data_IF_032125968724
#
_entry.id   IF_032125968724
#
_cell.length_a   1.000
_cell.length_b   1.000
_cell.length_c   1.000
_cell.angle_alpha   90.00
_cell.angle_beta   90.00
_cell.angle_gamma   90.00
#
_symmetry.space_group_name_H-M   'P 1'
#
loop_
_entity.id
_entity.type
_entity.pdbx_description
1 polymer ?
#
# COMPACT_ATOMS: atom_id res chain seq x y z
N UNK A 1 11.01 12.04 -19.16
CA UNK A 1 10.43 12.47 -18.21
C UNK A 1 10.82 11.88 -17.72
N UNK A 2 11.67 11.80 -16.21
CA UNK A 2 12.06 11.40 -15.00
C UNK A 2 11.05 10.61 -13.97
N UNK A 3 10.81 9.74 -13.88
CA UNK A 3 9.67 8.96 -13.04
C UNK A 3 10.44 8.54 -11.93
N UNK A 4 10.24 9.04 -10.56
CA UNK A 4 10.65 8.56 -9.20
C UNK A 4 9.97 7.46 -8.80
N UNK A 5 10.36 6.53 -8.26
CA UNK A 5 9.43 5.22 -7.56
C UNK A 5 9.44 6.00 -5.99
N UNK A 6 8.54 5.76 -5.69
CA UNK A 6 8.24 6.26 -4.31
C UNK A 6 7.50 5.34 -3.31
N UNK A 7 7.21 5.29 -1.85
CA UNK A 7 6.30 3.99 -1.03
C UNK A 7 5.22 4.84 -0.77
N UNK A 8 4.08 4.24 -1.71
CA UNK A 8 2.82 4.47 -1.59
C UNK A 8 2.23 5.08 -0.27
N UNK A 9 1.71 6.06 -0.30
CA UNK A 9 0.64 7.02 0.89
C UNK A 9 -0.55 6.51 0.84
N UNK A 10 -0.45 5.44 2.16
CA UNK A 10 -1.41 4.47 2.73
C UNK A 10 -2.42 5.53 4.11
N UNK A 11 -1.89 6.33 4.27
CA UNK A 11 -2.54 7.15 4.85
C UNK A 11 -2.95 8.67 4.61
N UNK A 12 -3.49 9.78 4.23
CA UNK A 12 -3.76 10.83 3.74
C UNK A 12 -4.42 11.49 4.49
N UNK A 13 -4.14 12.87 5.10
CA UNK A 13 -4.86 13.88 6.55
C UNK A 13 -4.32 13.34 7.57
N UNK A 14 -5.35 13.77 8.43
CA UNK A 14 -5.51 14.07 9.62
C UNK A 14 -4.82 11.98 10.30
N UNK A 15 -3.82 11.76 11.35
CA UNK A 15 -3.99 10.61 11.46
C UNK A 15 -5.24 10.19 12.71
N UNK A 16 -5.68 8.82 12.35
CA UNK A 16 -7.00 8.48 13.10
C UNK A 16 -7.91 8.48 12.42
N UNK A 17 -8.22 9.90 11.16
CA UNK A 17 -9.27 10.03 10.43
C UNK A 17 -9.77 8.96 9.38
N UNK A 18 -9.97 7.21 10.24
CA UNK A 18 -10.88 6.47 9.15
C UNK A 18 -9.99 5.84 8.26
N UNK A 19 -9.38 6.19 7.41
CA UNK A 19 -8.55 6.05 6.44
C UNK A 19 -7.95 4.72 6.40
N UNK A 20 -7.07 4.09 7.44
CA UNK A 20 -6.62 2.89 7.43
C UNK A 20 -7.48 1.89 7.10
N UNK A 21 -8.78 1.52 7.55
CA UNK A 21 -9.60 0.11 7.12
C UNK A 21 -10.01 0.14 5.80
N UNK A 22 -9.94 1.43 4.85
CA UNK A 22 -10.70 0.96 3.69
C UNK A 22 -9.93 1.05 2.59
N UNK A 23 -8.04 1.53 3.14
CA UNK A 23 -7.04 1.18 2.05
C UNK A 23 -6.62 -0.19 1.79
N UNK A 24 -7.13 -1.58 2.95
CA UNK A 24 -7.05 -2.77 2.66
C UNK A 24 -8.20 -3.29 2.36
N UNK A 25 -8.06 -4.41 0.83
CA UNK A 25 -9.62 -4.83 1.11
C UNK A 25 -8.49 -6.21 1.04
N UNK A 26 -8.42 -7.27 1.59
CA UNK A 26 -8.37 -8.64 1.86
C UNK A 26 -9.29 -9.65 2.70
N UNK A 27 -9.18 -11.35 1.93
CA UNK A 27 -10.71 -11.89 2.83
C UNK A 27 -10.10 -12.02 4.16
N UNK A 28 -11.05 -12.44 5.34
CA UNK A 28 -10.52 -12.76 6.65
C UNK A 28 -10.28 -13.89 7.00
N UNK A 29 -10.44 -14.78 6.02
CA UNK A 29 -10.26 -16.29 5.54
C UNK A 29 -10.14 -16.70 4.37
N UNK A 30 -8.69 -17.66 4.01
CA UNK A 30 -8.46 -18.31 2.81
C UNK A 30 -7.98 -19.91 3.15
N UNK A 31 -8.21 -21.06 1.92
CA UNK A 31 -7.99 -21.61 2.00
C UNK A 31 -6.04 -22.17 1.80
N UNK A 32 -5.66 -23.08 2.31
CA UNK A 32 -4.54 -23.48 2.19
C UNK A 32 -3.91 -24.03 0.73
N UNK A 33 -3.07 -23.35 0.37
CA UNK A 33 -2.36 -23.97 -1.27
C UNK A 33 -3.38 -22.66 -1.91
N UNK A 34 -4.43 -21.79 -1.76
CA UNK A 34 -5.61 -21.07 -2.26
C UNK A 34 -5.00 -19.62 -2.79
N UNK A 35 -4.71 -19.20 -4.07
CA UNK A 35 -4.57 -18.46 -4.25
C UNK A 35 -5.61 -17.07 -4.09
N UNK A 36 -4.94 -15.83 -3.44
CA UNK A 36 -6.14 -14.93 -3.32
C UNK A 36 -5.53 -13.65 -3.40
N UNK A 37 -6.28 -12.25 -3.52
CA UNK A 37 -5.67 -11.12 -3.57
C UNK A 37 -5.74 -10.27 -2.79
N UNK A 38 -4.76 -9.66 -2.45
CA UNK A 38 -5.25 -7.99 -1.31
C UNK A 38 -4.75 -7.33 -2.56
N UNK A 39 -6.04 -6.06 -2.31
CA UNK A 39 -5.48 -4.50 -3.08
C UNK A 39 -5.77 -3.58 -1.95
N UNK A 40 -4.50 -2.81 -2.52
CA UNK A 40 -4.14 -2.11 -1.59
C UNK A 40 -4.55 -0.42 -2.37
N UNK A 41 -4.95 0.84 -1.47
CA UNK A 41 -5.50 1.84 -2.31
C UNK A 41 -4.56 2.87 -1.45
N UNK A 42 -3.38 3.10 -2.35
CA UNK A 42 -2.92 4.36 -1.57
C UNK A 42 -3.22 5.84 -2.50
N UNK A 43 -2.83 6.95 -2.03
CA UNK A 43 -3.19 8.50 -2.00
C UNK A 43 -1.85 9.06 -2.87
N UNK A 44 -2.71 9.73 -4.10
CA UNK A 44 -1.66 10.35 -5.35
C UNK A 44 -2.14 11.83 -5.73
N UNK A 45 -1.66 12.41 -6.65
CA UNK A 45 -1.93 13.44 -7.08
C UNK A 45 -2.17 12.89 -9.04
N UNK A 46 -2.36 14.72 -9.37
CA UNK A 46 -1.81 14.97 -10.71
C UNK A 46 -0.51 14.42 -11.72
N UNK A 47 0.50 14.15 -10.42
CA UNK A 47 2.21 13.38 -11.39
C UNK A 47 2.00 12.04 -10.71
N UNK A 48 0.55 11.69 -9.98
CA UNK A 48 1.27 10.47 -9.56
C UNK A 48 0.25 9.20 -10.25
N UNK A 49 1.10 8.32 -10.33
CA UNK A 49 0.18 6.51 -10.71
C UNK A 49 0.79 5.45 -10.07
N UNK A 50 0.18 4.57 -10.60
CA UNK A 50 0.35 3.33 -9.63
C UNK A 50 1.77 2.43 -9.72
N UNK A 51 2.43 1.86 -9.32
CA UNK A 51 3.60 1.76 -9.38
C UNK A 51 3.67 0.30 -9.06
N UNK A 52 4.94 -0.48 -9.23
CA UNK A 52 4.56 -2.35 -8.38
C UNK A 52 4.58 -2.29 -7.14
N UNK A 53 4.50 -3.38 -6.68
CA UNK A 53 4.70 -4.30 -5.26
C UNK A 53 5.10 -5.45 -5.16
N UNK A 54 5.69 -5.15 -4.30
CA UNK A 54 6.59 -6.35 -3.95
C UNK A 54 6.06 -7.17 -2.35
N UNK A 55 6.35 -8.39 -2.82
CA UNK A 55 5.87 -9.06 -1.68
C UNK A 55 6.67 -10.08 -1.04
N UNK A 56 6.85 -9.83 -0.15
CA UNK A 56 7.94 -11.41 0.82
C UNK A 56 6.97 -12.14 1.85
N UNK A 57 6.93 -13.43 1.06
CA UNK A 57 6.01 -14.56 1.91
C UNK A 57 7.60 -14.85 3.18
N UNK A 58 6.50 -15.50 4.06
CA UNK A 58 7.66 -15.58 5.61
C UNK A 58 6.69 -16.58 6.34
N UNK A 59 7.11 -17.42 7.18
CA UNK A 59 6.61 -18.21 7.94
C UNK A 59 5.22 -18.09 9.08
N UNK A 60 5.48 -16.58 9.29
CA UNK A 60 4.00 -15.73 10.12
C UNK A 60 3.52 -15.09 9.28
N UNK A 61 3.24 -15.07 8.23
CA UNK A 61 2.72 -14.19 6.87
C UNK A 61 3.14 -13.95 5.84
N UNK A 62 2.86 -12.46 5.49
CA UNK A 62 3.57 -11.84 4.55
C UNK A 62 3.81 -10.09 4.55
N UNK A 63 5.10 -9.56 4.02
CA UNK A 63 5.29 -8.47 4.08
C UNK A 63 4.99 -7.67 2.64
N UNK A 64 3.79 -6.80 2.61
CA UNK A 64 3.65 -6.12 1.27
C UNK A 64 4.43 -4.57 0.82
N UNK A 65 5.02 -4.46 -0.14
CA UNK A 65 6.01 -3.01 0.05
C UNK A 65 4.81 -2.67 -1.41
N UNK A 66 4.15 -1.13 -1.10
CA UNK A 66 3.70 -1.00 -1.99
C UNK A 66 4.33 0.50 -2.87
N UNK A 67 4.60 0.83 -4.13
CA UNK A 67 4.82 1.55 -4.65
C UNK A 67 4.61 2.37 -5.37
N UNK A 68 4.60 3.83 -5.54
CA UNK A 68 3.79 4.65 -6.66
C UNK A 68 4.98 4.89 -7.56
N UNK A 69 4.93 5.75 -8.42
CA UNK A 69 5.57 6.28 -9.64
C UNK A 69 5.17 7.89 -9.27
N UNK A 70 6.07 9.05 -9.32
CA UNK A 70 5.37 10.10 -9.33
C UNK A 70 6.77 10.96 -10.97
N UNK A 71 6.30 12.03 -11.21
CA UNK A 71 6.96 12.95 -12.37
C UNK A 71 7.18 14.15 -11.57
N UNK A 72 7.24 14.57 -10.28
CA UNK A 72 6.78 15.40 -8.95
C UNK A 72 8.16 16.13 -8.62
N UNK A 73 9.18 15.03 -9.36
CA UNK A 73 10.56 15.20 -9.20
C UNK A 73 11.26 16.33 -9.76
N UNK A 74 10.52 16.61 -11.63
CA UNK A 74 11.25 17.43 -12.16
C UNK A 74 10.78 18.64 -11.89
N UNK A 75 11.57 19.75 -11.93
CA UNK A 75 11.01 21.25 -11.18
C UNK A 75 9.90 21.90 -12.67
N UNK A 76 10.26 21.03 -14.04
CA UNK A 76 9.32 21.76 -15.02
C UNK A 76 8.14 20.96 -14.67
N UNK A 77 7.05 20.35 -13.81
CA UNK A 77 6.68 19.68 -14.20
C UNK A 77 5.62 20.09 -13.18
N UNK A 78 3.98 20.88 -13.56
CA UNK A 78 3.15 21.01 -12.60
C UNK A 78 2.04 19.92 -12.43
N UNK A 79 1.80 19.16 -11.07
CA UNK A 79 0.93 18.51 -10.53
C UNK A 79 -0.17 19.53 -10.67
N UNK A 80 -1.84 18.43 -10.78
CA UNK A 80 -2.68 18.74 -10.81
C UNK A 80 -3.40 18.57 -9.28
N UNK A 81 -3.89 19.81 -8.56
CA UNK A 81 -4.56 19.38 -7.36
C UNK A 81 -5.56 18.51 -7.17
N UNK A 82 -5.40 17.32 -7.54
CA UNK A 82 -6.61 16.22 -7.52
C UNK A 82 -5.81 15.33 -6.67
N UNK A 83 -7.20 14.73 -5.77
CA UNK A 83 -6.75 13.55 -5.04
C UNK A 83 -6.95 12.46 -5.44
N UNK A 84 -6.00 11.30 -5.97
CA UNK A 84 -6.14 9.78 -6.97
C UNK A 84 -6.15 8.41 -5.36
N UNK A 85 -7.05 7.87 -5.47
CA UNK A 85 -6.98 6.70 -5.45
C UNK A 85 -6.33 5.96 -6.73
N UNK A 86 -5.19 5.31 -6.09
CA UNK A 86 -4.49 4.14 -6.82
C UNK A 86 -4.18 3.48 -6.28
N UNK A 87 -4.93 2.19 -7.12
CA UNK A 87 -5.49 0.84 -6.63
C UNK A 87 -4.22 -0.39 -7.16
N UNK A 88 -3.26 -1.18 -6.38
CA UNK A 88 -2.19 -2.19 -5.81
C UNK A 88 -3.04 -3.44 -6.23
N UNK A 89 -2.60 -4.60 -6.84
CA UNK A 89 -3.10 -5.87 -6.41
C UNK A 89 -1.98 -6.66 -6.25
N UNK A 90 -1.46 -7.66 -5.32
CA UNK A 90 -1.03 -8.37 -4.67
C UNK A 90 -1.73 -9.56 -4.86
N UNK A 91 -1.22 -10.99 -5.48
CA UNK A 91 -1.58 -12.17 -5.25
C UNK A 91 -0.66 -13.05 -4.52
N UNK A 92 -1.53 -13.54 -3.74
CA UNK A 92 -0.31 -14.23 -2.46
C UNK A 92 -1.10 -15.87 -2.36
N UNK A 93 -0.09 -16.71 -1.69
CA UNK A 93 -0.61 -17.90 -1.26
C UNK A 93 -0.36 -18.53 -0.08
N UNK A 94 -0.96 -18.65 0.80
CA UNK A 94 -0.41 -19.12 2.47
C UNK A 94 -0.22 -21.01 1.66
N UNK A 95 0.88 -21.50 2.41
CA UNK A 95 1.66 -23.02 2.03
C UNK A 95 0.82 -23.92 3.71
N UNK A 96 0.80 -23.10 4.97
CA UNK A 96 0.65 -23.68 6.51
C UNK A 96 -0.85 -22.96 6.52
N UNK A 97 -1.35 -23.44 7.45
CA UNK A 97 -2.82 -23.56 8.17
C UNK A 97 -2.34 -22.84 9.82
N UNK A 98 -3.55 -21.62 9.98
CA UNK A 98 -3.12 -20.93 11.19
C UNK A 98 -3.67 -19.67 10.62
N UNK A 99 -3.02 -18.48 11.66
CA UNK A 99 -3.55 -17.30 12.02
C UNK A 99 -1.93 -16.72 11.45
N UNK A 100 -1.99 -16.19 9.87
CA UNK A 100 -0.98 -15.07 9.82
C UNK A 100 -1.53 -13.67 9.55
N UNK A 101 0.00 -12.93 9.92
CA UNK A 101 -0.27 -11.46 9.75
C UNK A 101 0.53 -10.99 8.43
N UNK A 102 -0.32 -9.94 7.48
CA UNK A 102 0.05 -9.04 6.31
C UNK A 102 0.60 -7.98 6.89
N UNK A 103 1.62 -7.55 6.62
CA UNK A 103 1.96 -6.33 6.89
C UNK A 103 2.21 -5.41 5.34
N UNK A 104 1.59 -4.56 5.71
CA UNK A 104 1.17 -3.76 4.48
C UNK A 104 2.24 -2.32 4.61
N UNK A 105 3.71 -1.90 4.27
CA UNK A 105 4.46 -0.82 3.98
C UNK A 105 4.52 0.26 3.12
N UNK A 106 4.45 1.26 3.63
CA UNK A 106 4.15 2.72 2.65
C UNK A 106 4.46 3.98 3.56
N UNK A 107 3.32 4.56 3.15
CA UNK A 107 4.13 5.98 3.94
C UNK A 107 2.52 6.81 4.39
N UNK A 108 2.64 7.71 5.62
CA UNK A 108 1.60 8.43 5.83
C UNK A 108 2.26 9.94 5.30
N UNK A 109 1.39 10.34 4.69
CA UNK A 109 1.25 12.22 4.13
C UNK A 109 0.28 12.47 4.85
N UNK A 110 0.70 13.87 5.67
CA UNK A 110 0.05 14.58 6.22
C UNK A 110 0.53 16.02 6.36
N UNK A 111 -0.08 17.15 6.86
CA UNK A 111 0.32 18.54 7.29
C UNK A 111 1.58 18.54 8.23
N UNK A 112 1.66 17.36 9.02
CA UNK A 112 2.93 17.23 10.30
C UNK A 112 3.90 16.23 9.66
N UNK A 113 4.07 15.76 8.11
CA UNK A 113 4.77 15.03 7.51
C UNK A 113 5.72 15.93 6.79
N UNK A 114 7.21 15.44 6.47
CA UNK A 114 8.10 15.78 5.61
C UNK A 114 7.63 15.98 4.31
N UNK A 115 7.96 16.40 3.25
CA UNK A 115 7.27 15.94 1.93
C UNK A 115 7.21 15.02 1.34
N UNK A 116 7.91 14.11 1.45
CA UNK A 116 8.24 12.62 1.41
C UNK A 116 7.23 11.48 2.17
N UNK A 117 6.21 12.03 3.15
CA UNK A 117 5.73 11.51 3.90
C UNK A 117 6.92 10.69 5.53
N UNK A 118 5.82 9.94 5.74
CA UNK A 118 6.53 9.36 7.18
C UNK A 118 6.25 7.58 6.82
N UNK A 119 7.40 6.54 6.98
CA UNK A 119 7.03 5.39 6.96
C UNK A 119 5.90 5.16 8.03
N UNK A 120 5.32 3.92 7.36
CA UNK A 120 4.16 3.27 8.21
C UNK A 120 3.79 2.10 7.35
N UNK A 121 3.83 1.10 9.07
CA UNK A 121 3.32 -0.37 8.60
C UNK A 121 1.61 -0.33 8.99
N UNK A 122 0.58 -0.95 7.87
CA UNK A 122 -0.56 -1.08 8.92
C UNK A 122 -0.87 -3.10 8.67
N UNK A 123 -1.06 -3.67 9.36
CA UNK A 123 -1.18 -4.94 9.76
C UNK A 123 -2.75 -5.44 9.16
N UNK A 124 -2.57 -6.32 8.96
CA UNK A 124 -4.31 -7.33 8.71
C UNK A 124 -4.08 -8.87 9.06
N UNK A 125 -4.74 -9.27 10.06
CA UNK A 125 -4.68 -10.69 10.30
C UNK A 125 -5.27 -11.33 9.54
N UNK A 126 -5.49 -12.75 8.85
CA UNK A 126 -6.28 -13.40 8.26
C UNK A 126 -5.81 -15.43 8.86
N UNK A 127 -7.06 -15.65 8.48
CA UNK A 127 -7.06 -17.07 8.62
C UNK A 127 -6.65 -18.09 7.97
N UNK A 128 -6.04 -18.99 7.65
CA UNK A 128 -5.54 -20.10 6.50
C UNK A 128 -6.25 -21.23 7.06
N UNK A 129 -7.18 -21.50 6.37
CA UNK A 129 -7.81 -22.83 6.91
C UNK A 129 -7.06 -24.26 5.70
#
# INVERSE_FOLDING_TARGET
MEEARIPGALEFGQAGAGAAKDVVLMPESVGVNEDFQVTIVTFGNGCDRPGDTAVIMTMAGAAIMVYDLTTAVDPGVMCTAVIKRLSHTATMRFTRPGRALVQIWGRRVAPDTPPLGTPIVLERSITVR
#
